data_IF_800231811077
#
_entry.id   IF_800231811077
#
_cell.length_a   1.000
_cell.length_b   1.000
_cell.length_c   1.000
_cell.angle_alpha   90.00
_cell.angle_beta   90.00
_cell.angle_gamma   90.00
#
_symmetry.space_group_name_H-M   'P 1'
#
loop_
_entity.id
_entity.type
_entity.pdbx_description
1 polymer ?
#
# COMPACT_ATOMS: atom_id res chain seq x y z
N UNK A 1 19.31 21.42 19.16
CA UNK A 1 18.96 20.23 17.98
C UNK A 1 17.87 19.89 17.95
N UNK A 2 17.13 20.35 16.45
CA UNK A 2 15.60 20.06 16.15
C UNK A 2 15.71 18.63 15.98
N UNK A 3 14.19 18.02 17.15
CA UNK A 3 14.16 16.93 16.36
C UNK A 3 13.15 16.47 15.55
N UNK A 4 14.06 15.34 14.70
CA UNK A 4 13.83 14.98 13.28
C UNK A 4 12.64 14.31 13.95
N UNK A 5 11.43 14.49 12.76
CA UNK A 5 10.14 13.24 13.46
C UNK A 5 10.02 12.99 12.01
N UNK A 6 10.23 11.13 11.77
CA UNK A 6 9.86 10.57 10.92
C UNK A 6 8.51 9.90 10.48
N UNK A 7 7.58 9.53 9.70
CA UNK A 7 6.22 8.87 9.69
C UNK A 7 6.74 8.16 8.50
N UNK A 8 6.65 6.80 8.91
CA UNK A 8 6.98 5.46 8.46
C UNK A 8 5.81 5.05 8.09
N UNK A 9 5.24 5.48 6.55
CA UNK A 9 4.01 4.73 5.94
C UNK A 9 3.85 3.66 4.83
N UNK A 10 3.32 2.38 5.68
CA UNK A 10 3.20 1.06 5.60
C UNK A 10 4.19 0.07 5.57
N UNK A 11 3.59 -1.23 5.59
CA UNK A 11 4.36 -2.41 6.34
C UNK A 11 5.79 -2.68 5.94
N UNK A 12 5.33 -2.28 4.28
CA UNK A 12 6.80 -3.17 3.37
C UNK A 12 8.37 -2.44 3.95
N UNK A 13 7.86 -1.04 4.03
CA UNK A 13 8.53 0.01 4.48
C UNK A 13 9.10 -0.15 5.71
N UNK A 14 8.46 -0.01 6.45
CA UNK A 14 8.34 -0.84 7.89
C UNK A 14 9.68 -1.20 8.25
N UNK A 15 9.23 -3.32 7.83
CA UNK A 15 9.99 -4.45 7.69
C UNK A 15 10.90 -4.17 6.94
N UNK A 16 11.68 -3.28 5.95
CA UNK A 16 12.81 -2.92 5.83
C UNK A 16 13.61 -2.14 6.65
N UNK A 17 12.97 -1.13 7.00
CA UNK A 17 13.58 -0.42 8.30
C UNK A 17 14.16 -1.03 9.41
N UNK A 18 13.10 -1.68 9.85
CA UNK A 18 12.89 -2.37 11.24
C UNK A 18 14.54 -3.64 10.75
N UNK A 19 14.94 -3.72 9.50
CA UNK A 19 15.94 -5.10 9.50
C UNK A 19 17.06 -3.81 9.66
N UNK A 20 17.05 -2.92 8.89
CA UNK A 20 18.53 -2.10 8.40
C UNK A 20 19.16 -1.03 10.02
N UNK A 21 17.71 -0.94 10.77
CA UNK A 21 18.33 -0.27 11.89
C UNK A 21 18.66 -1.23 12.91
N UNK A 22 17.72 -2.44 13.04
CA UNK A 22 18.20 -3.58 13.97
C UNK A 22 18.15 -3.02 15.45
N UNK A 23 19.58 -3.19 16.31
CA UNK A 23 19.16 -2.72 17.27
C UNK A 23 19.29 -0.95 17.63
N UNK A 24 19.35 -0.56 16.92
CA UNK A 24 19.71 1.25 16.92
C UNK A 24 18.09 1.77 17.34
N UNK A 25 17.27 0.64 16.77
CA UNK A 25 15.45 1.17 17.13
C UNK A 25 15.12 0.92 17.92
N UNK A 26 14.62 1.50 18.56
CA UNK A 26 14.43 1.55 20.24
C UNK A 26 12.48 1.91 20.42
N UNK A 27 11.71 0.93 20.97
CA UNK A 27 10.63 1.41 21.35
C UNK A 27 10.20 1.96 22.27
N UNK A 28 9.84 3.50 22.25
CA UNK A 28 9.10 4.21 23.09
C UNK A 28 8.01 4.19 23.39
N UNK A 29 7.39 3.20 24.61
CA UNK A 29 6.03 3.42 25.06
C UNK A 29 5.32 4.63 25.42
N UNK A 30 4.25 5.38 24.97
CA UNK A 30 3.66 6.35 25.47
C UNK A 30 2.29 5.76 26.73
N UNK A 31 1.86 6.46 26.95
CA UNK A 31 0.81 6.50 28.18
C UNK A 31 -0.49 6.78 27.84
N UNK A 32 -1.54 6.74 28.49
CA UNK A 32 -2.85 7.19 28.14
C UNK A 32 -3.17 7.39 26.94
N UNK A 33 -4.40 8.28 26.55
CA UNK A 33 -4.64 8.18 25.15
C UNK A 33 -3.59 7.68 24.22
N UNK A 34 -2.37 7.92 24.04
CA UNK A 34 -1.47 7.46 23.32
C UNK A 34 -0.66 6.17 22.70
N UNK A 35 -1.48 5.26 24.29
CA UNK A 35 -1.49 3.58 24.28
C UNK A 35 -0.50 2.99 22.98
N UNK A 36 -1.86 2.93 22.57
CA UNK A 36 -2.01 2.75 20.63
C UNK A 36 -0.81 3.14 20.13
N UNK A 37 -0.12 4.15 19.93
CA UNK A 37 0.84 4.64 19.22
C UNK A 37 1.77 3.80 18.91
N UNK A 38 2.30 3.70 17.96
CA UNK A 38 3.39 3.12 17.96
C UNK A 38 4.74 3.99 17.31
N UNK A 39 5.12 4.47 18.20
CA UNK A 39 6.42 5.35 18.31
C UNK A 39 8.34 4.49 18.51
N UNK A 40 9.11 4.80 18.13
CA UNK A 40 10.50 4.33 18.37
C UNK A 40 11.01 5.47 17.97
N UNK A 41 12.48 4.93 18.47
CA UNK A 41 13.43 6.09 18.93
C UNK A 41 15.07 5.64 17.80
N UNK A 42 15.18 6.07 16.54
CA UNK A 42 16.30 5.93 16.18
C UNK A 42 17.71 6.36 16.96
N UNK A 43 18.29 5.77 17.39
CA UNK A 43 19.57 6.03 18.34
C UNK A 43 20.75 5.90 17.33
N UNK A 44 22.03 6.86 17.70
CA UNK A 44 22.98 6.38 17.33
C UNK A 44 23.95 5.22 17.40
N UNK A 45 24.95 4.31 16.89
CA UNK A 45 25.43 2.97 17.26
C UNK A 45 26.05 2.98 18.57
N UNK A 46 26.30 3.70 19.53
CA UNK A 46 26.78 3.70 20.40
C UNK A 46 25.41 4.17 21.46
N UNK A 47 24.52 4.30 21.29
CA UNK A 47 23.14 4.38 21.73
C UNK A 47 23.19 6.05 22.73
N UNK A 48 24.56 6.39 22.18
CA UNK A 48 24.43 7.78 23.47
C UNK A 48 23.50 9.02 22.54
N UNK A 49 23.56 9.18 21.49
CA UNK A 49 22.17 10.19 20.79
C UNK A 49 20.97 9.78 20.31
N UNK A 50 20.02 10.78 20.67
CA UNK A 50 18.82 10.10 19.65
C UNK A 50 19.06 10.90 18.15
N UNK A 51 18.69 10.14 16.86
CA UNK A 51 18.62 11.34 15.84
C UNK A 51 17.85 11.55 15.30
N UNK A 52 16.39 10.50 15.99
CA UNK A 52 15.00 10.89 15.36
C UNK A 52 14.12 9.95 16.01
N UNK A 53 12.57 10.52 15.73
CA UNK A 53 11.59 10.07 16.34
C UNK A 53 11.08 9.27 14.75
N UNK A 54 10.46 7.93 14.60
CA UNK A 54 10.30 7.61 13.70
C UNK A 54 8.74 6.82 14.37
N UNK A 55 7.77 6.97 13.45
CA UNK A 55 6.01 6.36 14.46
C UNK A 55 5.67 6.02 12.82
N UNK A 56 5.26 4.58 13.21
CA UNK A 56 4.54 3.79 12.64
C UNK A 56 3.03 4.10 12.24
N UNK A 57 2.61 4.34 10.96
CA UNK A 57 1.42 4.63 10.44
C UNK A 57 1.12 3.77 9.14
N UNK A 58 0.43 2.88 8.91
CA UNK A 58 -0.45 2.04 7.93
C UNK A 58 -0.41 3.19 6.61
N UNK A 59 -0.66 2.69 5.37
CA UNK A 59 -0.51 3.28 4.62
C UNK A 59 -2.67 3.64 4.08
N UNK A 60 -2.82 4.63 3.71
CA UNK A 60 -4.10 4.80 4.00
C UNK A 60 -4.83 3.56 3.12
N UNK A 61 -4.07 3.37 1.51
CA UNK A 61 -4.82 1.95 1.19
C UNK A 61 -4.76 0.49 2.30
N UNK A 62 -4.11 0.59 3.06
CA UNK A 62 -4.39 -0.66 3.92
C UNK A 62 -5.67 -0.81 4.27
N UNK A 63 -6.83 0.47 4.35
CA UNK A 63 -7.82 0.87 4.65
C UNK A 63 -8.71 0.53 3.90
N UNK A 64 -8.29 1.17 2.67
CA UNK A 64 -9.30 0.50 1.70
C UNK A 64 -9.27 -0.91 1.13
N UNK A 65 -8.14 -1.51 1.02
CA UNK A 65 -8.16 -3.05 0.42
C UNK A 65 -7.95 -3.83 1.29
N UNK A 66 -7.57 -4.22 2.16
CA UNK A 66 -7.83 -4.69 3.52
C UNK A 66 -9.14 -5.67 4.13
N UNK A 67 -9.12 -6.23 4.32
CA UNK A 67 -10.40 -7.28 4.78
C UNK A 67 -10.70 -6.82 6.46
N UNK A 68 -10.84 -5.44 6.78
CA UNK A 68 -10.95 -4.38 7.81
C UNK A 68 -12.16 -4.45 7.87
N UNK A 69 -13.10 -4.78 6.85
CA UNK A 69 -14.04 -4.39 6.54
C UNK A 69 -15.04 -5.53 7.45
N UNK A 70 -14.77 -7.03 7.36
CA UNK A 70 -14.66 -7.97 8.54
C UNK A 70 -14.46 -8.19 9.99
N UNK A 71 -13.62 -6.82 10.24
CA UNK A 71 -13.56 -6.59 11.61
C UNK A 71 -15.21 -5.79 11.70
N UNK A 72 -14.83 -5.50 13.33
CA UNK A 72 -16.77 -5.32 13.67
C UNK A 72 -16.62 -3.97 13.69
N UNK A 73 -17.59 -2.63 13.54
CA UNK A 73 -17.55 -1.44 13.61
C UNK A 73 -16.40 -0.66 14.85
N UNK A 74 -16.12 -1.18 15.88
CA UNK A 74 -15.60 -0.69 17.22
C UNK A 74 -14.11 -0.96 16.64
N UNK A 75 -13.58 -2.19 16.41
CA UNK A 75 -12.10 -2.49 16.42
C UNK A 75 -11.51 -1.55 14.66
N UNK A 76 -12.64 -1.18 13.82
CA UNK A 76 -12.28 -0.38 12.51
C UNK A 76 -12.00 1.00 13.25
N UNK A 77 -12.69 1.26 13.91
CA UNK A 77 -12.78 2.99 14.73
C UNK A 77 -11.77 3.14 15.50
N UNK A 78 -11.10 1.87 16.20
CA UNK A 78 -9.81 1.43 17.01
C UNK A 78 -8.63 1.74 15.98
N UNK A 79 -8.89 0.83 15.05
CA UNK A 79 -7.51 1.21 14.35
C UNK A 79 -7.24 2.06 13.67
N UNK A 80 -8.48 2.89 13.04
CA UNK A 80 -8.17 4.43 13.03
C UNK A 80 -7.58 5.55 13.54
N UNK A 81 -7.88 5.44 14.80
CA UNK A 81 -8.24 6.71 15.95
C UNK A 81 -6.43 6.14 16.64
N UNK A 82 -5.58 4.71 16.10
CA UNK A 82 -4.35 4.52 16.59
C UNK A 82 -3.66 5.54 15.28
N UNK A 83 -3.90 5.29 14.27
CA UNK A 83 -3.24 5.52 13.61
C UNK A 83 -3.36 7.01 13.52
N UNK A 84 -4.39 7.68 13.59
CA UNK A 84 -4.83 9.66 14.01
C UNK A 84 -3.88 9.96 14.84
N UNK A 85 -4.28 9.18 15.85
CA UNK A 85 -2.81 9.60 16.61
C UNK A 85 -1.83 9.64 17.05
N UNK A 86 -1.04 8.63 16.22
CA UNK A 86 0.34 8.91 15.94
C UNK A 86 0.40 10.15 15.08
N UNK A 87 -0.15 9.86 13.96
CA UNK A 87 0.04 11.59 13.27
C UNK A 87 0.17 12.46 14.33
N UNK A 88 -1.27 12.46 15.27
CA UNK A 88 -1.24 13.79 15.91
C UNK A 88 0.09 13.85 17.05
N UNK A 89 1.09 12.61 17.64
CA UNK A 89 1.86 12.81 18.29
C UNK A 89 3.13 13.36 17.18
N UNK A 90 3.01 12.77 16.04
CA UNK A 90 4.30 13.40 14.92
C UNK A 90 4.15 14.64 14.86
N UNK A 91 3.23 15.11 14.70
CA UNK A 91 2.71 17.03 14.49
C UNK A 91 3.10 17.28 15.92
N UNK A 92 3.14 16.82 17.01
CA UNK A 92 2.97 17.31 18.30
C UNK A 92 4.72 17.43 18.53
N UNK A 93 5.54 16.21 18.22
CA UNK A 93 6.83 16.31 18.40
C UNK A 93 7.82 17.23 17.05
N UNK A 94 6.93 17.69 16.39
CA UNK A 94 7.55 18.64 15.33
C UNK A 94 6.90 20.23 15.39
N UNK A 95 6.51 19.94 16.88
CA UNK A 95 6.15 21.49 17.76
C UNK A 95 5.22 22.16 16.57
N UNK A 96 4.38 21.76 15.76
CA UNK A 96 3.14 22.29 15.11
C UNK A 96 1.77 22.43 16.23
N UNK A 97 2.31 23.04 17.70
CA UNK A 97 0.84 23.41 18.34
C UNK A 97 -0.04 22.57 19.02
N UNK A 98 -0.49 22.25 20.20
CA UNK A 98 -1.04 21.06 21.02
C UNK A 98 -2.75 21.28 20.91
N UNK A 99 -2.99 22.22 20.01
CA UNK A 99 -4.64 22.02 19.98
C UNK A 99 -5.18 21.56 18.83
N UNK A 100 -4.59 20.49 17.51
CA UNK A 100 -4.77 20.00 16.64
C UNK A 100 -4.51 18.40 17.06
N UNK A 101 -5.81 17.80 16.46
CA UNK A 101 -6.19 16.20 16.83
C UNK A 101 -6.39 15.90 15.28
N UNK A 102 -5.19 15.15 14.54
CA UNK A 102 -5.84 14.48 13.41
C UNK A 102 -6.59 13.41 13.58
N UNK A 103 -7.70 13.35 12.60
CA UNK A 103 -9.07 12.44 12.16
C UNK A 103 -9.15 11.71 11.03
N UNK A 104 -8.12 11.52 10.20
CA UNK A 104 -8.03 11.38 8.96
C UNK A 104 -8.52 9.94 8.80
N UNK A 105 -8.13 8.94 9.64
CA UNK A 105 -8.03 7.24 9.20
C UNK A 105 -9.92 7.28 10.34
N UNK A 106 -10.18 8.25 11.11
CA UNK A 106 -11.55 8.04 11.69
C UNK A 106 -12.54 8.27 10.90
N UNK A 107 -12.41 9.40 10.09
CA UNK A 107 -13.21 10.05 8.78
C UNK A 107 -13.31 8.72 7.63
N UNK A 108 -11.96 8.05 7.05
CA UNK A 108 -11.92 7.36 5.88
C UNK A 108 -12.73 5.97 5.76
N UNK A 109 -12.32 5.87 7.59
CA UNK A 109 -12.96 4.40 7.36
C UNK A 109 -14.45 3.71 7.58
N UNK A 110 -15.45 5.39 8.25
CA UNK A 110 -16.50 5.00 8.06
C UNK A 110 -17.03 4.71 6.72
N UNK A 111 -17.11 5.21 5.68
CA UNK A 111 -17.59 4.88 4.22
C UNK A 111 -16.89 3.47 4.32
N UNK A 112 -18.05 2.70 3.56
CA UNK A 112 -17.79 1.58 2.52
C UNK A 112 -17.06 1.71 1.72
N UNK A 113 -15.36 1.66 1.62
CA UNK A 113 -14.30 1.15 0.38
C UNK A 113 -14.84 1.06 -0.76
N UNK A 114 -15.98 1.72 -1.44
CA UNK A 114 -16.10 1.65 -2.89
C UNK A 114 -15.94 3.22 -3.28
N UNK A 115 -14.48 3.10 -4.13
CA UNK A 115 -14.69 4.73 -4.46
C UNK A 115 -15.89 5.06 -5.98
N UNK A 116 -16.50 6.21 -5.75
CA UNK A 116 -17.24 6.16 -6.67
C UNK A 116 -16.57 6.07 -8.12
N UNK A 117 -17.61 5.91 -9.04
CA UNK A 117 -16.98 5.70 -10.35
C UNK A 117 -15.86 6.84 -11.03
N UNK A 118 -16.18 7.95 -10.21
CA UNK A 118 -15.67 9.50 -11.17
C UNK A 118 -14.34 8.86 -10.20
N UNK A 119 -14.42 9.03 -9.10
CA UNK A 119 -12.80 8.60 -8.13
C UNK A 119 -12.14 7.67 -8.71
N UNK A 120 -12.77 6.07 -9.48
CA UNK A 120 -12.07 5.73 -10.15
C UNK A 120 -11.13 5.71 -11.43
N UNK A 121 -12.06 6.02 -12.00
CA UNK A 121 -11.27 7.16 -13.59
C UNK A 121 -10.29 7.84 -12.82
N UNK A 122 -10.19 8.53 -11.97
CA UNK A 122 -9.58 9.46 -11.65
C UNK A 122 -8.45 9.23 -11.10
N UNK A 123 -8.30 7.66 -10.56
CA UNK A 123 -7.07 6.99 -9.87
C UNK A 123 -6.73 6.66 -10.97
N UNK A 124 -7.21 6.20 -12.39
CA UNK A 124 -6.85 4.88 -13.32
C UNK A 124 -6.06 6.12 -14.49
N UNK A 125 -6.90 7.66 -13.74
CA UNK A 125 -6.04 8.71 -14.68
C UNK A 125 -4.53 8.77 -14.39
N UNK A 126 -4.53 9.16 -12.92
CA UNK A 126 -3.28 9.72 -12.56
C UNK A 126 -2.54 8.02 -12.04
N UNK A 127 -2.54 7.21 -12.25
CA UNK A 127 -1.88 5.92 -12.69
C UNK A 127 -1.04 6.11 -13.82
N UNK A 128 -2.28 6.22 -15.27
CA UNK A 128 -1.19 6.62 -16.39
C UNK A 128 -0.55 7.28 -16.40
N UNK A 129 -0.60 8.38 -16.09
CA UNK A 129 0.13 9.80 -16.09
C UNK A 129 1.46 9.32 -15.23
N UNK A 130 1.49 8.59 -14.10
CA UNK A 130 2.67 8.26 -13.41
C UNK A 130 3.59 7.21 -14.40
N UNK A 131 2.80 6.21 -14.89
CA UNK A 131 3.53 5.23 -16.08
C UNK A 131 4.06 6.12 -16.75
N UNK A 132 3.47 6.92 -17.37
CA UNK A 132 4.00 7.49 -18.18
C UNK A 132 5.34 8.43 -17.74
N UNK A 133 5.58 8.89 -16.59
CA UNK A 133 6.13 9.50 -16.10
C UNK A 133 7.47 9.04 -15.94
N UNK A 134 6.86 7.40 -15.35
CA UNK A 134 8.26 6.70 -14.92
C UNK A 134 8.76 5.93 -16.20
N UNK A 135 7.92 5.66 -17.24
CA UNK A 135 8.59 5.21 -18.83
C UNK A 135 9.36 6.47 -19.12
N UNK A 136 9.52 7.54 -18.97
CA UNK A 136 10.08 8.74 -19.57
C UNK A 136 11.45 9.19 -18.71
N UNK A 137 11.10 8.82 -17.30
CA UNK A 137 12.37 9.12 -16.22
C UNK A 137 13.29 7.86 -16.32
N UNK A 138 12.83 6.75 -16.22
CA UNK A 138 12.97 4.94 -15.95
C UNK A 138 12.85 4.35 -16.75
N UNK A 139 13.44 4.36 -18.47
CA UNK A 139 13.10 3.48 -19.72
C UNK A 139 13.45 1.88 -19.36
N UNK A 140 14.50 1.64 -18.45
CA UNK A 140 14.96 0.49 -18.54
C UNK A 140 14.41 -0.46 -17.36
N UNK A 141 14.11 -0.02 -15.72
CA UNK A 141 13.54 -0.30 -14.91
C UNK A 141 12.10 -0.29 -15.11
N UNK A 142 10.98 0.64 -15.91
CA UNK A 142 9.85 0.09 -16.83
C UNK A 142 9.88 -1.20 -17.69
N UNK A 143 10.77 -1.34 -18.35
CA UNK A 143 10.55 -2.36 -19.51
C UNK A 143 10.71 -3.62 -18.48
N UNK A 144 11.84 -3.91 -17.74
CA UNK A 144 12.46 -5.20 -16.74
C UNK A 144 11.25 -5.29 -16.04
N UNK A 145 10.46 -4.48 -15.17
CA UNK A 145 9.40 -4.62 -14.67
C UNK A 145 8.02 -4.96 -15.59
N UNK A 146 7.90 -4.43 -16.88
CA UNK A 146 6.92 -5.33 -17.47
C UNK A 146 7.14 -7.03 -18.53
N UNK A 147 8.67 -6.95 -18.65
CA UNK A 147 8.71 -8.31 -18.48
C UNK A 147 8.78 -9.17 -17.86
N UNK A 148 8.97 -9.35 -16.41
CA UNK A 148 8.85 -9.63 -15.35
C UNK A 148 6.73 -9.80 -15.20
N UNK A 149 6.40 -9.08 -15.92
CA UNK A 149 4.41 -8.95 -15.41
C UNK A 149 4.38 -9.96 -16.49
N UNK A 150 5.01 -9.76 -17.65
CA UNK A 150 4.40 -10.56 -18.95
C UNK A 150 4.72 -12.46 -18.51
N UNK A 151 6.12 -12.74 -18.21
CA UNK A 151 6.62 -13.71 -17.16
C UNK A 151 5.52 -14.51 -16.43
N UNK A 152 5.10 -13.61 -15.38
CA UNK A 152 4.22 -13.94 -14.80
C UNK A 152 3.24 -14.30 -15.08
N UNK A 153 2.29 -14.08 -15.74
CA UNK A 153 0.83 -14.35 -16.44
C UNK A 153 0.85 -15.13 -17.62
N UNK A 154 2.05 -15.78 -18.08
CA UNK A 154 2.34 -16.50 -18.79
C UNK A 154 2.41 -18.00 -17.90
N UNK A 155 3.54 -17.62 -17.12
CA UNK A 155 3.29 -19.02 -16.07
C UNK A 155 2.34 -19.45 -15.51
N UNK A 156 1.14 -18.52 -14.99
CA UNK A 156 0.22 -18.59 -14.63
C UNK A 156 -1.04 -19.24 -15.81
N UNK A 157 -0.95 -19.19 -16.98
CA UNK A 157 -1.28 -19.45 -18.07
C UNK A 157 -1.11 -20.92 -18.40
N UNK A 158 0.18 -21.30 -18.34
CA UNK A 158 0.90 -22.61 -18.35
C UNK A 158 0.42 -23.49 -16.84
N UNK A 159 -0.04 -22.98 -15.54
CA UNK A 159 -0.56 -23.65 -15.09
C UNK A 159 -1.68 -23.83 -14.84
N UNK A 160 -2.85 -22.95 -15.62
CA UNK A 160 -4.19 -23.22 -16.21
C UNK A 160 -4.42 -23.97 -16.68
N UNK A 161 -3.36 -24.22 -18.18
CA UNK A 161 -3.86 -25.26 -18.83
C UNK A 161 -3.20 -26.85 -18.71
N UNK A 162 -2.44 -26.90 -17.76
CA UNK A 162 -1.45 -28.29 -17.19
C UNK A 162 -2.70 -28.43 -16.39
N UNK A 163 -3.76 -27.53 -15.56
CA UNK A 163 -4.83 -28.30 -14.56
C UNK A 163 -5.92 -28.23 -15.52
N UNK A 164 -6.24 -27.84 -16.53
CA UNK A 164 -7.32 -27.65 -17.42
C UNK A 164 -7.46 -29.05 -18.36
N UNK A 165 -6.28 -29.44 -18.62
CA UNK A 165 -5.45 -30.71 -18.99
C UNK A 165 -6.47 -32.01 -18.84
N UNK A 166 -6.51 -32.27 -17.18
CA UNK A 166 -7.19 -33.09 -16.43
C UNK A 166 -8.59 -33.22 -16.74
N UNK A 167 -9.01 -32.08 -16.26
CA UNK A 167 -10.57 -32.06 -16.11
C UNK A 167 -11.26 -31.97 -17.66
N UNK A 168 -11.14 -31.87 -18.82
CA UNK A 168 -11.81 -31.93 -20.08
C UNK A 168 -12.50 -33.15 -20.40
N UNK A 169 -11.81 -34.44 -19.92
CA UNK A 169 -12.37 -35.73 -19.95
C UNK A 169 -14.01 -36.14 -19.34
N UNK A 170 -13.71 -34.76 -17.66
CA UNK A 170 -14.84 -34.88 -16.84
C UNK A 170 -15.98 -33.99 -17.37
N UNK A 171 -16.22 -32.51 -17.79
CA UNK A 171 -16.59 -31.47 -18.33
C UNK A 171 -17.14 -31.55 -19.87
N UNK A 172 -18.22 -32.17 -20.64
CA UNK A 172 -18.75 -31.21 -21.72
C UNK A 172 -18.89 -29.94 -21.94
N UNK A 173 -17.97 -29.17 -21.32
CA UNK A 173 -17.67 -27.63 -21.96
C UNK A 173 -18.03 -27.29 -23.48
N UNK A 174 -19.63 -27.12 -23.41
CA UNK A 174 -19.24 -26.75 -25.19
C UNK A 174 -18.20 -24.77 -24.95
N UNK A 175 -17.17 -24.95 -25.02
CA UNK A 175 -16.33 -23.80 -25.34
C UNK A 175 -16.98 -23.67 -26.45
N UNK A 176 -17.90 -22.60 -26.45
CA UNK A 176 -18.16 -21.45 -27.30
C UNK A 176 -16.72 -21.09 -27.87
N UNK A 177 -16.56 -21.61 -28.97
CA UNK A 177 -15.26 -21.14 -29.88
C UNK A 177 -14.19 -19.91 -29.85
N UNK A 178 -12.94 -19.80 -29.63
CA UNK A 178 -12.32 -19.07 -30.50
C UNK A 178 -12.82 -17.54 -30.39
N UNK A 179 -11.95 -17.22 -30.04
CA UNK A 179 -11.98 -15.84 -30.33
C UNK A 179 -11.11 -15.54 -31.45
N UNK A 180 -11.91 -14.72 -32.37
CA UNK A 180 -11.55 -15.14 -33.77
C UNK A 180 -10.18 -13.97 -34.17
N UNK A 181 -9.01 -14.18 -34.40
CA UNK A 181 -7.87 -13.44 -34.75
C UNK A 181 -8.37 -12.00 -35.23
N UNK A 182 -9.28 -12.13 -35.75
CA UNK A 182 -9.84 -10.41 -36.53
C UNK A 182 -10.28 -9.61 -35.11
N UNK A 183 -10.67 -9.83 -34.05
CA UNK A 183 -10.31 -9.03 -32.75
C UNK A 183 -9.18 -8.67 -32.16
N UNK A 184 -8.39 -9.30 -32.58
CA UNK A 184 -6.82 -9.29 -31.84
C UNK A 184 -6.29 -8.08 -32.93
N UNK A 185 -6.56 -8.09 -34.11
CA UNK A 185 -5.82 -6.54 -35.30
C UNK A 185 -6.75 -5.52 -34.95
N UNK A 186 -7.89 -5.12 -34.19
CA UNK A 186 -8.85 -3.88 -34.03
C UNK A 186 -8.04 -3.35 -32.85
N UNK A 187 -7.20 -4.09 -32.03
CA UNK A 187 -6.44 -3.20 -31.09
C UNK A 187 -5.18 -2.93 -31.10
N UNK A 188 -4.22 -2.99 -32.54
CA UNK A 188 -2.68 -2.65 -33.08
C UNK A 188 -3.47 -1.54 -33.96
N UNK A 189 -5.14 -1.22 -34.49
CA UNK A 189 -4.90 0.07 -35.33
C UNK A 189 -5.51 0.96 -34.50
N UNK A 190 -6.56 0.78 -33.35
CA UNK A 190 -6.72 2.10 -32.21
C UNK A 190 -5.78 2.88 -31.59
N UNK A 191 -3.45 2.02 -31.73
CA UNK A 191 -2.51 2.89 -31.00
C UNK A 191 -2.00 3.16 -32.42
N UNK A 192 -2.07 3.68 -33.52
CA UNK A 192 -1.25 4.72 -34.45
C UNK A 192 -1.74 5.96 -34.51
#
# INVERSE_FOLDING_TARGET
MAAIVEICYGEHVWKEMKRELGSRLIRLPLWSKFESVRLYLEVDKDHQNLRRFILYVRHPTFFVRSRLHALGPQARKDYGTSQDLALTVARRLAGYGKDFTVHYFQIACQVGNRLTREQREQCKANDREFLEALRRGFPEKYQEKHRRKGEKIQEMTEILHSLARPLQPMIKLKLKQEIPQDQLKSFEQERA
#
